data_IF_910181079463
#
_entry.id   IF_910181079463
#
_cell.length_a   1.000
_cell.length_b   1.000
_cell.length_c   1.000
_cell.angle_alpha   90.00
_cell.angle_beta   90.00
_cell.angle_gamma   90.00
#
_symmetry.space_group_name_H-M   'P 1'
#
loop_
_entity.id
_entity.type
_entity.pdbx_description
1 polymer ?
#
# COMPACT_ATOMS: atom_id res chain seq x y z
N UNK A 1 -4.38 -2.81 11.93
CA UNK A 1 -5.73 -2.33 12.29
C UNK A 1 -6.17 -1.08 11.09
N UNK A 2 -7.40 -1.10 10.78
CA UNK A 2 -8.14 -0.38 10.08
C UNK A 2 -9.30 0.09 10.46
N UNK A 3 -9.50 1.11 10.32
CA UNK A 3 -10.47 1.85 10.76
C UNK A 3 -10.37 3.04 11.39
N UNK A 4 -11.34 3.84 11.86
CA UNK A 4 -11.99 5.43 12.43
C UNK A 4 -11.92 5.39 14.03
N UNK A 5 -11.05 6.00 15.21
CA UNK A 5 -11.04 6.26 16.58
C UNK A 5 -12.25 7.30 16.21
N UNK A 6 -13.13 6.20 17.01
CA UNK A 6 -14.32 6.73 17.71
C UNK A 6 -14.62 7.50 18.57
N UNK A 7 -14.93 8.69 18.70
CA UNK A 7 -15.09 9.74 19.72
C UNK A 7 -15.93 11.30 19.28
N UNK A 8 -17.00 11.09 18.07
CA UNK A 8 -17.93 12.58 18.17
C UNK A 8 -19.31 12.01 18.08
N UNK A 9 -20.02 12.96 18.78
CA UNK A 9 -21.48 13.13 18.92
C UNK A 9 -21.92 13.47 17.30
N UNK A 10 -22.87 12.48 16.40
CA UNK A 10 -23.06 12.83 15.18
C UNK A 10 -24.15 13.86 15.10
N UNK A 11 -23.48 14.62 14.58
CA UNK A 11 -24.53 16.67 14.57
C UNK A 11 -25.33 16.02 13.05
N UNK A 12 -26.47 16.48 13.34
CA UNK A 12 -27.71 15.90 12.78
C UNK A 12 -27.93 16.34 11.67
N UNK A 13 -27.25 17.43 11.05
CA UNK A 13 -27.30 18.69 10.00
C UNK A 13 -26.08 18.26 8.90
N UNK A 14 -25.57 16.93 8.43
CA UNK A 14 -24.26 16.89 7.70
C UNK A 14 -24.82 16.50 6.57
N UNK A 15 -24.93 17.70 5.24
CA UNK A 15 -25.00 17.53 4.18
C UNK A 15 -23.22 17.20 3.15
N UNK A 16 -22.88 17.94 3.43
CA UNK A 16 -21.29 17.47 2.77
C UNK A 16 -20.18 16.79 3.29
N UNK A 17 -19.57 15.83 2.28
CA UNK A 17 -18.58 15.22 2.97
C UNK A 17 -17.46 14.59 2.01
N UNK A 18 -16.18 15.40 2.60
CA UNK A 18 -15.01 15.90 2.23
C UNK A 18 -13.80 14.95 2.78
N UNK A 19 -13.13 14.29 1.75
CA UNK A 19 -11.90 13.44 1.70
C UNK A 19 -10.58 14.71 2.41
N UNK A 20 -9.95 13.75 2.88
CA UNK A 20 -8.37 14.61 2.86
C UNK A 20 -7.58 13.67 3.50
N UNK A 21 -6.19 13.46 2.62
CA UNK A 21 -5.33 12.51 2.74
C UNK A 21 -4.15 12.45 3.38
N UNK A 22 -3.19 11.87 4.34
CA UNK A 22 -2.04 11.96 4.39
C UNK A 22 -1.24 10.41 4.44
N UNK A 23 -0.02 10.41 3.80
CA UNK A 23 0.78 8.81 3.70
C UNK A 23 1.39 9.24 4.64
N UNK A 24 1.14 7.89 5.11
CA UNK A 24 2.61 7.37 6.80
C UNK A 24 4.00 7.70 6.01
N UNK A 25 4.63 8.35 6.68
CA UNK A 25 6.40 8.26 6.01
C UNK A 25 7.13 7.80 7.26
N UNK A 26 8.64 7.01 6.93
CA UNK A 26 9.59 6.88 8.32
C UNK A 26 9.75 5.33 7.99
N UNK A 27 11.39 5.21 8.73
CA UNK A 27 11.64 3.74 8.80
C UNK A 27 12.10 3.86 10.25
N UNK A 28 11.06 2.63 10.95
CA UNK A 28 10.67 2.58 12.20
C UNK A 28 11.52 0.98 12.41
N UNK A 29 12.20 0.68 13.77
CA UNK A 29 12.59 -0.51 14.10
C UNK A 29 12.11 -1.47 13.56
N UNK A 30 10.95 -1.96 13.23
CA UNK A 30 10.00 -2.94 12.67
C UNK A 30 9.70 -2.71 11.21
N UNK A 31 9.07 -1.58 11.31
CA UNK A 31 8.45 -1.17 10.36
C UNK A 31 8.86 -0.47 8.89
N UNK A 32 9.09 -0.02 7.94
CA UNK A 32 9.10 0.92 6.73
C UNK A 32 8.06 1.46 5.85
N UNK A 33 7.94 2.12 6.19
CA UNK A 33 6.60 2.74 5.32
C UNK A 33 7.39 3.29 3.69
N UNK A 34 6.68 2.91 3.05
CA UNK A 34 7.35 3.47 1.52
C UNK A 34 7.15 4.82 1.45
N UNK A 35 8.44 5.06 0.25
CA UNK A 35 8.82 6.27 -0.04
C UNK A 35 9.57 6.28 -0.99
N UNK A 36 9.77 6.80 -2.10
CA UNK A 36 10.14 6.43 -3.27
C UNK A 36 12.16 7.32 -3.13
N UNK A 37 11.92 8.02 -2.13
CA UNK A 37 13.33 7.92 -1.88
C UNK A 37 14.06 7.07 -0.43
N UNK A 38 13.48 6.03 -0.40
CA UNK A 38 13.95 5.15 0.62
C UNK A 38 13.90 3.64 0.08
N UNK A 39 14.29 3.54 -1.01
CA UNK A 39 14.08 1.91 -1.65
C UNK A 39 13.88 1.37 -0.51
N UNK A 40 13.96 -0.26 -0.22
CA UNK A 40 14.02 -1.69 0.18
C UNK A 40 15.78 -2.13 0.04
N UNK A 41 16.21 -2.08 1.24
CA UNK A 41 17.73 -2.53 0.99
C UNK A 41 17.92 -3.54 2.12
N UNK A 42 19.04 -4.87 1.89
CA UNK A 42 18.78 -6.25 2.78
C UNK A 42 18.74 -6.32 4.18
N UNK A 43 19.78 -4.85 4.61
CA UNK A 43 19.45 -4.77 6.04
C UNK A 43 18.16 -4.73 6.62
N UNK A 44 17.28 -4.25 5.65
CA UNK A 44 15.50 -4.64 6.27
C UNK A 44 14.99 -5.77 6.28
N UNK A 45 15.76 -6.42 6.00
CA UNK A 45 15.02 -7.81 6.00
C UNK A 45 15.49 -8.96 7.33
N UNK A 46 15.16 -8.70 8.36
CA UNK A 46 15.55 -9.34 9.91
C UNK A 46 15.09 -10.54 10.14
N UNK A 47 14.06 -10.95 9.26
CA UNK A 47 13.72 -12.47 9.57
C UNK A 47 14.73 -13.36 9.39
N UNK A 48 14.56 -14.78 10.04
CA UNK A 48 15.62 -15.64 9.65
C UNK A 48 14.98 -16.75 8.12
N UNK A 49 15.45 -17.20 7.10
CA UNK A 49 15.19 -18.09 6.12
C UNK A 49 14.76 -18.88 6.70
N UNK A 50 13.38 -19.44 6.36
CA UNK A 50 13.10 -21.19 6.41
C UNK A 50 13.62 -21.84 5.46
N UNK A 51 14.23 -22.97 6.24
CA UNK A 51 15.21 -23.90 5.93
C UNK A 51 14.58 -24.81 4.72
N UNK A 52 12.99 -24.88 5.23
CA UNK A 52 12.26 -25.71 3.81
C UNK A 52 11.46 -24.70 2.47
N UNK A 53 12.16 -23.61 2.53
CA UNK A 53 11.52 -22.75 1.24
C UNK A 53 12.49 -22.90 0.32
N UNK A 54 11.58 -22.45 -0.89
CA UNK A 54 12.06 -23.08 -2.33
C UNK A 54 12.48 -21.52 -3.05
N UNK A 55 12.01 -20.28 -1.90
CA UNK A 55 12.32 -19.09 -2.55
C UNK A 55 13.20 -18.66 -1.96
N UNK A 56 13.83 -17.43 -2.58
CA UNK A 56 15.05 -16.69 -2.35
C UNK A 56 15.43 -15.78 -1.36
N UNK A 57 13.89 -14.66 -1.11
CA UNK A 57 13.92 -14.31 -0.36
C UNK A 57 12.54 -14.03 -0.10
N UNK A 58 11.49 -13.40 0.82
CA UNK A 58 10.27 -12.46 0.73
C UNK A 58 10.51 -11.54 1.56
N UNK A 59 9.74 -10.56 0.86
CA UNK A 59 9.03 -9.02 1.39
C UNK A 59 7.91 -9.32 1.86
N UNK A 60 7.48 -9.19 3.36
CA UNK A 60 6.14 -8.55 3.56
C UNK A 60 5.95 -7.79 3.84
N UNK A 61 5.09 -7.03 2.45
CA UNK A 61 4.52 -5.86 2.04
C UNK A 61 2.95 -6.20 2.27
N UNK A 62 2.58 -4.82 2.98
CA UNK A 62 1.20 -4.84 2.93
C UNK A 62 0.63 -3.10 2.91
N UNK A 63 -1.20 -3.33 2.99
CA UNK A 63 -1.14 -1.40 3.25
C UNK A 63 -2.58 -1.51 4.50
N UNK A 64 -2.34 -0.18 5.11
CA UNK A 64 -3.67 -0.12 6.07
C UNK A 64 -3.90 1.60 5.56
N UNK A 65 -4.88 1.61 6.77
CA UNK A 65 -5.03 3.21 7.05
C UNK A 65 -5.64 3.64 8.43
N UNK A 66 -5.75 4.68 8.99
CA UNK A 66 -6.30 5.51 10.19
C UNK A 66 -7.40 6.29 9.59
N UNK A 67 -8.36 6.20 10.44
CA UNK A 67 -9.74 7.61 10.29
C UNK A 67 -9.76 8.46 11.02
N UNK A 68 -9.77 9.54 10.92
CA UNK A 68 -10.42 10.76 11.90
C UNK A 68 -11.15 11.71 10.83
N UNK A 69 -11.93 12.07 12.03
CA UNK A 69 -13.70 12.99 11.35
C UNK A 69 -13.55 14.07 12.00
N UNK A 70 -13.54 15.48 11.33
CA UNK A 70 -13.61 16.57 12.27
C UNK A 70 -15.59 16.92 11.36
N UNK A 71 -16.20 17.97 12.19
CA UNK A 71 -17.22 18.36 11.98
C UNK A 71 -17.13 19.94 11.48
N UNK A 72 -17.55 20.61 10.57
CA UNK A 72 -17.51 22.11 11.20
C UNK A 72 -19.37 22.36 9.96
N UNK A 73 -20.05 23.06 10.73
CA UNK A 73 -21.32 23.57 10.21
C UNK A 73 -22.01 21.98 9.73
N UNK A 74 -22.32 22.02 7.84
CA UNK A 74 -22.97 20.92 7.53
C UNK A 74 -22.20 20.31 6.77
N UNK A 75 -20.91 20.24 7.41
CA UNK A 75 -19.67 19.37 6.64
C UNK A 75 -18.87 18.76 7.54
N UNK A 76 -18.60 17.38 7.00
CA UNK A 76 -18.03 16.41 8.04
C UNK A 76 -16.66 16.20 6.46
N UNK A 77 -15.53 16.49 7.11
CA UNK A 77 -14.19 16.49 6.70
C UNK A 77 -13.76 15.30 7.25
N UNK A 78 -13.56 14.25 6.38
CA UNK A 78 -12.65 12.59 6.81
C UNK A 78 -11.31 12.69 6.37
N UNK A 79 -10.64 13.05 7.64
CA UNK A 79 -8.96 12.62 7.58
C UNK A 79 -8.59 10.95 7.55
N UNK A 80 -8.22 10.64 6.17
CA UNK A 80 -7.54 8.95 5.95
C UNK A 80 -5.97 9.42 5.93
N UNK A 81 -5.66 8.69 6.96
CA UNK A 81 -4.10 8.48 6.92
C UNK A 81 -3.48 6.86 6.26
N UNK A 82 -3.17 7.43 5.03
CA UNK A 82 -2.55 5.57 4.26
C UNK A 82 -1.41 5.51 4.84
N UNK A 83 -0.96 4.15 5.35
CA UNK A 83 -0.24 3.75 5.74
C UNK A 83 0.29 2.12 4.72
N UNK A 84 1.30 2.91 3.67
CA UNK A 84 2.11 0.97 2.59
C UNK A 84 3.20 1.05 3.75
N UNK A 85 3.29 -0.41 4.14
CA UNK A 85 4.36 -0.96 4.93
C UNK A 85 4.59 -2.11 4.59
N UNK A 86 6.34 -2.27 5.11
CA UNK A 86 6.68 -3.18 4.95
C UNK A 86 7.44 -3.64 6.22
N UNK A 87 7.52 -5.45 6.65
CA UNK A 87 6.99 -5.52 8.22
C UNK A 87 8.83 -6.20 7.83
N UNK A 88 9.70 -5.64 8.70
CA UNK A 88 11.14 -5.79 8.88
C UNK A 88 10.95 -7.23 9.19
N UNK A 89 11.06 -7.62 10.64
CA UNK A 89 10.92 -8.54 11.47
C UNK A 89 10.07 -9.79 10.55
N UNK A 90 9.86 -9.97 9.68
CA UNK A 90 8.81 -10.91 9.08
C UNK A 90 9.54 -11.17 7.52
N UNK A 91 10.07 -10.16 6.94
CA UNK A 91 11.07 -10.23 5.53
C UNK A 91 12.31 -10.93 5.81
N UNK A 92 12.86 -11.81 4.79
CA UNK A 92 13.86 -12.49 5.35
C UNK A 92 14.91 -12.63 3.72
N UNK A 93 16.29 -12.84 3.77
CA UNK A 93 16.66 -13.53 2.59
C UNK A 93 17.50 -14.18 2.98
N UNK A 94 18.28 -15.37 2.04
CA UNK A 94 19.36 -15.92 2.14
C UNK A 94 20.42 -15.77 1.95
N UNK A 95 21.56 -15.78 2.43
CA UNK A 95 22.81 -15.27 1.62
C UNK A 95 23.44 -14.86 0.82
N UNK A 96 22.87 -15.87 0.25
CA UNK A 96 23.42 -16.36 -1.16
C UNK A 96 22.85 -15.78 -2.40
N UNK A 97 21.33 -14.93 -2.11
CA UNK A 97 20.59 -14.40 -2.69
C UNK A 97 20.15 -12.72 -2.68
N UNK A 98 21.52 -12.52 -1.57
CA UNK A 98 21.36 -10.97 -1.99
C UNK A 98 22.01 -10.37 -2.75
N UNK A 99 21.95 -10.09 -4.03
CA UNK A 99 22.08 -9.83 -5.25
C UNK A 99 21.26 -8.63 -5.45
N UNK A 100 21.54 -7.56 -6.14
CA UNK A 100 20.63 -5.84 -6.70
C UNK A 100 19.56 -6.79 -7.59
N UNK A 101 19.56 -7.53 -8.54
CA UNK A 101 18.47 -7.98 -9.30
C UNK A 101 17.50 -8.70 -8.23
N UNK A 102 17.79 -9.80 -6.96
CA UNK A 102 16.83 -9.80 -6.38
C UNK A 102 16.36 -9.02 -5.56
N UNK A 103 16.86 -8.20 -4.90
CA UNK A 103 16.47 -7.30 -4.19
C UNK A 103 15.25 -6.11 -5.15
N UNK A 104 15.68 -6.04 -6.11
CA UNK A 104 14.47 -5.05 -7.20
C UNK A 104 13.40 -6.00 -7.38
N UNK A 105 13.47 -7.12 -7.32
CA UNK A 105 11.78 -8.18 -7.32
C UNK A 105 11.23 -8.23 -6.04
N UNK A 106 12.09 -8.08 -4.79
CA UNK A 106 11.25 -7.64 -3.86
C UNK A 106 10.49 -6.33 -3.59
N UNK A 107 11.51 -5.52 -4.03
CA UNK A 107 10.90 -3.79 -3.88
C UNK A 107 10.09 -3.79 -4.89
N UNK A 108 9.55 -4.68 -6.06
CA UNK A 108 8.74 -4.63 -7.19
C UNK A 108 6.79 -5.13 -6.05
N UNK A 109 7.51 -6.05 -5.41
CA UNK A 109 6.26 -5.86 -4.46
C UNK A 109 5.82 -4.59 -3.62
N UNK A 110 6.72 -4.31 -2.90
CA UNK A 110 6.36 -2.70 -2.16
C UNK A 110 5.98 -1.68 -2.92
N UNK A 111 6.26 -1.59 -4.57
CA UNK A 111 5.98 -0.78 -5.25
C UNK A 111 4.70 -0.84 -5.76
N UNK A 112 3.95 -2.65 -5.78
CA UNK A 112 2.87 -2.89 -5.81
C UNK A 112 1.74 -2.81 -5.07
N UNK A 113 2.33 -2.90 -3.97
CA UNK A 113 1.31 -2.20 -2.65
C UNK A 113 1.17 -0.72 -2.72
N UNK A 114 2.16 -0.27 -3.13
CA UNK A 114 2.23 1.45 -3.41
C UNK A 114 1.06 1.76 -4.33
N UNK A 115 1.25 1.22 -4.94
CA UNK A 115 0.08 1.47 -6.64
C UNK A 115 -1.86 1.21 -6.20
N UNK A 116 -1.70 -0.02 -5.44
CA UNK A 116 -3.19 -0.16 -5.32
C UNK A 116 -3.62 0.54 -4.07
N UNK A 117 -2.78 1.35 -3.43
CA UNK A 117 -2.94 2.04 -2.68
C UNK A 117 -3.45 3.46 -3.45
N UNK A 118 -2.84 3.78 -4.06
CA UNK A 118 -2.80 4.89 -4.94
C UNK A 118 -4.17 4.57 -5.89
N UNK A 119 -4.68 4.07 -6.10
CA UNK A 119 -6.09 3.28 -6.58
C UNK A 119 -6.92 3.47 -5.70
N UNK A 120 -6.73 2.21 -4.68
CA UNK A 120 -7.66 2.80 -3.45
C UNK A 120 -8.31 4.33 -3.14
N UNK A 121 -7.11 5.26 -2.49
CA UNK A 121 -7.16 6.52 -2.70
C UNK A 121 -8.05 7.19 -4.05
N UNK A 122 -8.06 6.60 -5.38
CA UNK A 122 -8.27 7.07 -6.32
C UNK A 122 -10.17 6.74 -5.87
N UNK A 123 -9.93 5.68 -5.96
CA UNK A 123 -11.79 5.32 -5.91
C UNK A 123 -12.25 5.78 -4.98
N UNK A 124 -11.65 6.46 -3.52
CA UNK A 124 -12.49 6.94 -2.75
C UNK A 124 -12.65 8.21 -3.01
N UNK A 125 -11.91 9.10 -4.03
CA UNK A 125 -12.34 10.11 -4.12
C UNK A 125 -12.86 10.60 -5.40
N UNK A 126 -13.57 9.23 -5.75
CA UNK A 126 -14.82 9.10 -6.83
C UNK A 126 -15.91 8.60 -6.63
N UNK A 127 -15.75 8.02 -5.69
CA UNK A 127 -16.51 7.59 -4.95
C UNK A 127 -17.77 8.94 -3.45
N UNK A 128 -19.22 8.92 -4.03
CA UNK A 128 -20.00 9.93 -2.88
C UNK A 128 -20.07 9.40 -2.02
N UNK A 129 -19.44 10.19 -1.05
CA UNK A 129 -19.83 9.76 0.71
C UNK A 129 -20.81 10.56 1.53
N UNK A 130 -21.34 9.62 2.35
CA UNK A 130 -22.70 10.09 2.77
C UNK A 130 -22.31 9.79 4.71
N UNK A 131 -23.57 9.74 4.94
CA UNK A 131 -23.59 9.10 6.94
C UNK A 131 -23.11 7.48 7.09
N UNK A 132 -23.11 6.95 6.13
CA UNK A 132 -22.60 5.27 6.20
C UNK A 132 -20.74 5.27 5.64
N UNK A 133 -19.97 6.56 5.66
CA UNK A 133 -18.52 6.73 4.70
C UNK A 133 -17.85 5.70 5.76
N UNK A 134 -17.95 5.39 6.57
CA UNK A 134 -17.27 4.08 7.22
C UNK A 134 -17.18 2.66 6.31
N UNK A 135 -18.45 2.34 6.34
CA UNK A 135 -18.59 1.22 5.73
C UNK A 135 -18.41 1.15 4.20
N UNK A 136 -18.16 2.05 3.50
CA UNK A 136 -17.89 2.60 2.62
C UNK A 136 -16.48 2.32 1.98
N UNK A 137 -15.62 3.45 2.79
CA UNK A 137 -14.35 3.30 3.11
C UNK A 137 -13.67 1.63 3.49
N UNK A 138 -14.66 1.37 4.40
CA UNK A 138 -13.77 -0.18 4.41
C UNK A 138 -14.04 -1.30 3.46
N UNK A 139 -15.44 -1.17 3.16
CA UNK A 139 -15.83 -1.81 1.66
C UNK A 139 -14.86 -1.36 0.51
N UNK A 140 -13.80 -0.49 -0.03
CA UNK A 140 -13.23 0.02 -0.68
C UNK A 140 -11.83 -0.68 -0.98
N UNK A 141 -11.64 -0.47 0.62
CA UNK A 141 -9.78 -1.19 1.40
C UNK A 141 -10.12 -2.59 0.95
N UNK A 142 -11.09 -3.67 1.35
CA UNK A 142 -11.13 -4.80 0.56
C UNK A 142 -11.16 -5.32 -0.59
N UNK A 143 -11.41 -4.48 -1.16
CA UNK A 143 -11.62 -4.47 -2.58
C UNK A 143 -9.92 -4.33 -2.97
N UNK A 144 -9.70 -3.13 -2.44
CA UNK A 144 -8.26 -2.88 -2.90
C UNK A 144 -7.74 -3.67 -2.61
N UNK A 145 -7.59 -4.41 -1.04
CA UNK A 145 -6.77 -5.40 -0.75
C UNK A 145 -6.72 -7.01 -1.24
N UNK A 146 -8.49 -7.19 -2.01
CA UNK A 146 -8.12 -8.67 -2.68
C UNK A 146 -7.79 -8.21 -4.40
N UNK A 147 -7.67 -6.51 -4.48
CA UNK A 147 -6.83 -6.73 -5.68
C UNK A 147 -5.04 -6.24 -5.60
N UNK A 148 -4.73 -6.25 -4.40
CA UNK A 148 -3.05 -6.62 -4.27
C UNK A 148 -2.45 -8.05 -4.45
N UNK A 149 -3.65 -8.28 -3.89
CA UNK A 149 -2.93 -10.19 -3.74
C UNK A 149 -3.04 -10.44 -4.93
N UNK A 150 -4.32 -10.63 -5.63
CA UNK A 150 -4.14 -10.87 -6.96
C UNK A 150 -3.41 -10.46 -7.96
N UNK A 151 -2.44 -9.33 -7.83
CA UNK A 151 -1.50 -8.33 -8.44
C UNK A 151 -0.01 -9.09 -8.00
N UNK A 152 -0.15 -8.89 -7.11
CA UNK A 152 1.22 -9.46 -6.55
C UNK A 152 1.44 -10.91 -6.90
N UNK A 153 0.59 -12.24 -6.78
CA UNK A 153 0.55 -13.36 -7.35
C UNK A 153 0.58 -13.44 -8.91
N UNK A 154 -0.13 -12.30 -9.48
CA UNK A 154 0.58 -12.17 -11.30
C UNK A 154 2.02 -12.03 -11.12
N UNK A 155 1.95 -11.16 -10.78
CA UNK A 155 3.71 -10.80 -10.56
C UNK A 155 4.70 -11.87 -10.56
N UNK A 156 4.15 -12.65 -9.21
CA UNK A 156 5.02 -13.26 -8.82
C UNK A 156 5.27 -14.86 -10.34
N UNK A 157 3.76 -15.13 -10.92
CA UNK A 157 4.32 -15.99 -11.24
C UNK A 157 4.31 -15.94 -12.73
N UNK A 158 4.74 -14.68 -13.32
CA UNK A 158 4.94 -14.30 -14.30
C UNK A 158 6.06 -14.05 -14.78
N UNK A 159 6.66 -13.42 -13.58
CA UNK A 159 8.35 -13.58 -13.47
C UNK A 159 8.81 -15.18 -12.87
N UNK A 160 7.98 -16.07 -12.96
CA UNK A 160 8.50 -16.83 -11.83
C UNK A 160 9.04 -16.80 -10.72
N UNK A 161 8.54 -16.21 -10.04
CA UNK A 161 9.66 -15.42 -8.59
C UNK A 161 11.04 -14.85 -9.02
N UNK A 162 11.02 -14.41 -9.52
CA UNK A 162 12.01 -13.25 -10.10
C UNK A 162 12.93 -14.24 -11.31
N UNK A 163 12.99 -15.46 -11.93
CA UNK A 163 13.78 -15.89 -12.55
C UNK A 163 13.71 -15.99 -14.03
N UNK A 164 12.57 -15.27 -14.28
CA UNK A 164 12.50 -14.57 -15.74
C UNK A 164 12.36 -13.09 -15.86
N UNK A 165 14.00 -12.76 -15.87
CA UNK A 165 14.64 -11.56 -16.05
C UNK A 165 13.84 -10.29 -17.30
N UNK A 166 13.28 -10.98 -18.62
CA UNK A 166 12.36 -9.83 -19.36
C UNK A 166 11.34 -9.91 -18.54
N UNK A 167 10.41 -10.20 -17.67
CA UNK A 167 9.15 -10.07 -17.19
C UNK A 167 9.38 -9.53 -16.20
N UNK A 168 10.38 -9.46 -15.50
CA UNK A 168 11.04 -8.89 -14.00
C UNK A 168 10.81 -6.77 -15.37
N UNK A 169 10.93 -6.83 -15.76
CA UNK A 169 11.60 -5.46 -16.37
C UNK A 169 10.78 -5.04 -17.20
N UNK A 170 9.82 -5.99 -17.27
CA UNK A 170 8.33 -5.37 -18.09
C UNK A 170 7.67 -4.99 -17.39
N UNK A 171 7.41 -5.59 -16.13
CA UNK A 171 6.75 -4.74 -14.87
C UNK A 171 6.98 -4.12 -14.25
N UNK A 172 8.66 -3.71 -14.03
CA UNK A 172 8.83 -2.56 -13.54
C UNK A 172 8.48 -1.43 -14.65
N UNK A 173 8.47 -1.68 -15.40
CA UNK A 173 8.12 -0.81 -16.49
C UNK A 173 6.83 -0.53 -16.47
N UNK A 174 6.01 -1.07 -16.78
CA UNK A 174 4.30 -1.23 -16.69
C UNK A 174 4.04 -0.53 -14.68
N UNK A 175 4.58 -1.00 -13.89
CA UNK A 175 4.06 -0.37 -12.65
C UNK A 175 4.61 1.15 -12.13
N UNK A 176 5.66 1.26 -12.95
CA UNK A 176 6.16 3.04 -13.07
C UNK A 176 5.00 3.45 -13.84
N UNK A 177 4.85 2.85 -15.38
CA UNK A 177 3.73 3.43 -15.74
C UNK A 177 2.26 3.73 -14.82
N UNK A 178 2.05 2.81 -13.97
CA UNK A 178 0.55 2.78 -13.98
C UNK A 178 0.69 3.59 -12.56
N UNK A 179 1.90 3.57 -11.74
CA UNK A 179 2.16 4.91 -10.49
C UNK A 179 1.97 5.99 -11.26
N UNK A 180 2.70 6.43 -12.43
CA UNK A 180 2.35 7.83 -13.28
C UNK A 180 1.13 8.24 -13.48
N UNK A 181 0.33 7.24 -14.09
CA UNK A 181 -1.03 7.67 -14.57
C UNK A 181 -2.06 7.93 -12.95
N UNK A 182 -2.13 7.32 -12.31
CA UNK A 182 -2.58 7.52 -10.69
C UNK A 182 -2.02 8.64 -10.18
N UNK A 183 -0.93 8.65 -10.11
CA UNK A 183 -0.62 10.02 -9.42
C UNK A 183 -0.89 11.37 -10.03
N UNK A 184 -0.92 11.71 -11.53
CA UNK A 184 -1.57 12.59 -12.41
C UNK A 184 -3.20 13.06 -12.08
N UNK A 185 -4.03 12.12 -11.77
CA UNK A 185 -5.34 11.90 -11.59
C UNK A 185 -5.53 12.16 -9.94
N UNK A 186 -4.73 11.87 -8.91
CA UNK A 186 -4.85 12.30 -7.62
C UNK A 186 -4.16 13.83 -7.24
N UNK A 187 -3.73 14.26 -8.03
CA UNK A 187 -2.78 15.78 -7.84
C UNK A 187 -3.45 16.44 -8.65
N UNK A 188 -4.65 16.30 -9.83
CA UNK A 188 -5.33 17.29 -10.42
C UNK A 188 -6.15 18.09 -9.16
N UNK A 189 -6.14 19.57 -9.69
CA UNK A 189 -7.27 20.54 -8.55
C UNK A 189 -8.36 20.26 -8.19
#
# INVERSE_FOLDING_TARGET
MCGFAQNVKKQRDIRFYKLAFENRTGDLADTLFYSANRPLVWTDFKAQPRTTSSYSAAAFTGFGYTGKIKYSSDTAVIFVRLEVYFVKPFSWVHSYSQTTYALQHEQRHFDITYLITERFKQRLLETELDADYDSIIQYQYIQAYREMNRLQEKYDNETRHGLIESEQQRWQQQVRQWLNEVQKITKAP
#
